data_IF_197231572704
#
_entry.id   IF_197231572704
#
_cell.length_a   1.000
_cell.length_b   1.000
_cell.length_c   1.000
_cell.angle_alpha   90.00
_cell.angle_beta   90.00
_cell.angle_gamma   90.00
#
_symmetry.space_group_name_H-M   'P 1'
#
loop_
_entity.id
_entity.type
_entity.pdbx_description
1 polymer ?
#
# COMPACT_ATOMS: atom_id res chain seq x y z
N UNK A 1 -5.61 -17.74 9.98
CA UNK A 1 -5.51 -18.94 9.77
C UNK A 1 -5.31 -20.01 8.30
N UNK A 2 -5.27 -19.28 7.69
CA UNK A 2 -5.02 -19.58 6.28
C UNK A 2 -3.53 -19.40 5.86
N UNK A 3 -2.82 -18.28 6.35
CA UNK A 3 -1.44 -17.49 6.29
C UNK A 3 -0.58 -18.52 6.87
N UNK A 4 -0.83 -19.20 7.83
CA UNK A 4 0.84 -19.88 8.60
C UNK A 4 0.07 -21.26 8.01
N UNK A 5 -0.38 -21.74 7.39
CA UNK A 5 -0.12 -23.27 6.58
C UNK A 5 0.38 -23.17 5.15
N UNK A 6 -0.05 -21.91 4.81
CA UNK A 6 0.98 -21.51 3.57
C UNK A 6 2.57 -21.72 3.75
N UNK A 7 3.14 -20.83 4.97
CA UNK A 7 4.22 -20.83 5.35
C UNK A 7 4.42 -21.88 5.57
N UNK A 8 4.16 -23.55 6.30
CA UNK A 8 4.39 -24.50 6.89
C UNK A 8 4.76 -25.17 5.45
N UNK A 9 3.82 -24.92 3.89
CA UNK A 9 4.32 -26.01 2.93
C UNK A 9 5.44 -25.14 2.06
N UNK A 10 5.77 -24.47 2.46
CA UNK A 10 6.85 -23.72 1.89
C UNK A 10 8.41 -24.23 2.80
N UNK A 11 8.41 -24.33 3.73
CA UNK A 11 9.60 -24.91 4.49
C UNK A 11 9.45 -26.27 3.84
N UNK A 12 8.56 -27.06 3.90
CA UNK A 12 8.76 -28.46 3.24
C UNK A 12 9.12 -28.68 2.24
N UNK A 13 8.93 -27.84 1.14
CA UNK A 13 9.16 -28.19 -0.48
C UNK A 13 10.83 -28.01 -1.14
N UNK A 14 11.38 -27.41 0.33
CA UNK A 14 12.96 -27.40 -0.29
C UNK A 14 13.58 -28.19 0.22
N UNK A 15 13.94 -29.86 0.16
CA UNK A 15 14.60 -30.83 0.29
C UNK A 15 14.35 -32.37 -0.30
N UNK A 16 14.43 -31.75 -1.32
CA UNK A 16 15.11 -33.04 -2.35
C UNK A 16 16.12 -32.77 -2.78
N UNK A 17 17.35 -33.75 -1.74
CA UNK A 17 18.46 -33.97 -2.31
C UNK A 17 19.34 -34.71 -1.50
N UNK A 18 19.57 -36.02 -1.06
CA UNK A 18 20.59 -37.49 -0.78
C UNK A 18 20.12 -38.37 -0.39
N UNK A 19 19.98 -39.42 -0.89
CA UNK A 19 19.98 -40.69 -0.87
C UNK A 19 21.08 -40.84 -0.40
N UNK A 20 21.74 -42.14 0.45
CA UNK A 20 22.65 -42.64 0.98
C UNK A 20 23.54 -42.47 2.01
N UNK A 21 23.14 -42.59 3.39
CA UNK A 21 23.77 -43.25 4.05
C UNK A 21 23.45 -43.95 5.21
N UNK A 22 23.64 -45.13 5.26
CA UNK A 22 23.24 -45.75 6.68
C UNK A 22 22.14 -46.21 7.50
N UNK A 23 21.36 -47.21 7.44
CA UNK A 23 20.52 -48.02 8.64
C UNK A 23 20.91 -48.27 9.47
N UNK A 24 21.51 -47.13 10.81
CA UNK A 24 21.69 -47.52 12.12
C UNK A 24 21.25 -46.69 12.62
N UNK A 25 21.15 -45.60 12.85
CA UNK A 25 20.64 -43.79 13.45
C UNK A 25 19.70 -43.15 13.41
N UNK A 26 18.68 -43.75 12.95
CA UNK A 26 17.39 -43.20 12.35
C UNK A 26 16.32 -43.42 13.38
N UNK A 27 16.51 -44.40 14.15
CA UNK A 27 15.00 -44.45 15.30
C UNK A 27 15.12 -43.05 16.41
N UNK A 28 16.33 -42.38 16.85
CA UNK A 28 16.58 -41.87 17.72
C UNK A 28 16.00 -40.38 17.11
N UNK A 29 16.70 -39.96 15.72
CA UNK A 29 16.36 -38.82 15.11
C UNK A 29 15.04 -38.41 15.02
N UNK A 30 14.16 -39.63 14.97
CA UNK A 30 12.65 -39.21 14.61
C UNK A 30 12.07 -38.92 16.26
N UNK A 31 12.65 -39.47 17.32
CA UNK A 31 11.24 -39.51 17.96
C UNK A 31 11.95 -37.86 18.60
N UNK A 32 12.97 -37.35 18.47
CA UNK A 32 13.35 -35.81 18.73
C UNK A 32 12.83 -35.02 18.34
N UNK A 33 12.72 -34.65 16.78
CA UNK A 33 12.06 -34.70 15.79
C UNK A 33 10.12 -34.32 16.13
N UNK A 34 9.44 -35.83 16.20
CA UNK A 34 8.27 -35.44 16.71
C UNK A 34 8.06 -35.25 18.32
N UNK A 35 8.68 -34.78 19.36
CA UNK A 35 8.90 -34.36 20.02
C UNK A 35 8.74 -32.92 20.37
N UNK A 36 9.59 -32.17 19.33
CA UNK A 36 9.84 -31.06 19.04
C UNK A 36 8.50 -30.08 18.20
N UNK A 37 7.71 -31.01 17.36
CA UNK A 37 6.86 -30.56 16.84
C UNK A 37 6.09 -30.55 17.80
N UNK A 38 5.28 -31.70 18.56
CA UNK A 38 4.50 -31.66 19.51
C UNK A 38 4.43 -30.52 20.52
N UNK A 39 5.33 -30.51 20.82
CA UNK A 39 5.34 -28.94 21.98
C UNK A 39 5.66 -28.05 21.14
N UNK A 40 5.53 -27.63 19.84
CA UNK A 40 5.85 -26.45 18.99
C UNK A 40 3.84 -26.06 18.99
N UNK A 41 3.32 -27.23 18.76
CA UNK A 41 1.76 -27.17 17.93
C UNK A 41 1.33 -26.84 19.27
N UNK A 42 1.41 -27.67 20.40
CA UNK A 42 0.70 -27.26 21.91
C UNK A 42 1.32 -25.58 22.35
N UNK A 43 2.36 -25.04 22.15
CA UNK A 43 2.36 -23.72 22.40
C UNK A 43 1.79 -22.87 21.77
N UNK A 44 1.61 -23.32 19.96
CA UNK A 44 0.79 -22.66 19.14
C UNK A 44 -0.60 -22.96 19.73
N UNK A 45 -0.99 -23.80 20.31
CA UNK A 45 -2.44 -23.19 20.79
C UNK A 45 -2.87 -22.85 21.70
N UNK A 46 -1.48 -23.44 22.80
CA UNK A 46 -1.74 -21.76 24.07
C UNK A 46 -1.38 -20.60 23.79
N UNK A 47 -0.68 -20.16 22.77
CA UNK A 47 -0.38 -18.53 22.09
C UNK A 47 -2.04 -18.26 21.44
N UNK A 48 -2.81 -18.62 20.95
CA UNK A 48 -4.22 -18.66 20.21
C UNK A 48 -4.98 -18.48 21.30
N UNK A 49 -4.86 -19.50 22.47
CA UNK A 49 -5.79 -19.43 23.76
C UNK A 49 -5.46 -18.33 24.56
N UNK A 50 -4.25 -17.14 23.96
CA UNK A 50 -3.80 -16.06 24.90
C UNK A 50 -3.15 -16.43 26.26
N UNK A 51 -2.96 -17.77 26.30
CA UNK A 51 -2.54 -18.21 27.86
C UNK A 51 -0.92 -18.02 27.98
N UNK A 52 -1.02 -16.83 28.33
CA UNK A 52 1.01 -16.79 28.68
C UNK A 52 1.58 -17.10 29.44
N UNK A 53 0.83 -17.56 30.68
CA UNK A 53 1.55 -18.97 31.70
C UNK A 53 1.93 -19.68 30.85
N UNK A 54 1.33 -20.73 30.43
CA UNK A 54 1.70 -21.89 29.46
C UNK A 54 2.96 -21.17 28.56
N UNK A 55 2.68 -20.11 27.53
CA UNK A 55 3.97 -20.16 26.74
C UNK A 55 4.94 -20.30 27.41
N UNK A 56 4.96 -19.23 28.61
CA UNK A 56 6.23 -19.09 29.40
C UNK A 56 6.74 -20.58 29.93
N UNK A 57 6.25 -21.53 29.96
CA UNK A 57 6.39 -23.07 30.27
C UNK A 57 7.40 -23.39 28.90
N UNK A 58 6.28 -23.12 28.27
CA UNK A 58 7.18 -23.69 26.36
C UNK A 58 8.38 -22.92 26.32
N UNK A 59 8.26 -21.41 26.84
CA UNK A 59 9.67 -20.74 26.25
C UNK A 59 11.14 -21.14 27.03
N UNK A 60 10.63 -21.64 28.08
CA UNK A 60 11.63 -22.23 29.27
C UNK A 60 12.04 -23.64 28.68
N UNK A 61 11.26 -24.50 28.14
CA UNK A 61 11.39 -26.00 27.89
C UNK A 61 11.76 -26.36 26.55
N UNK A 62 11.91 -24.99 25.30
CA UNK A 62 11.97 -24.88 23.88
C UNK A 62 13.47 -24.29 23.53
N UNK A 63 14.07 -23.66 25.03
CA UNK A 63 15.11 -22.77 24.95
C UNK A 63 16.19 -23.00 23.93
N UNK A 64 16.35 -24.39 23.70
CA UNK A 64 17.38 -25.01 22.55
C UNK A 64 16.97 -25.71 21.47
N UNK A 65 15.41 -25.41 21.26
CA UNK A 65 15.07 -25.72 20.13
C UNK A 65 15.07 -24.37 18.35
N UNK A 66 15.54 -25.15 17.41
CA UNK A 66 15.08 -23.85 16.28
C UNK A 66 14.26 -23.41 16.65
N UNK A 67 12.93 -23.75 17.01
CA UNK A 67 11.52 -22.59 17.08
C UNK A 67 11.25 -22.32 18.24
N UNK A 68 12.41 -22.35 19.36
CA UNK A 68 12.33 -22.11 20.46
C UNK A 68 11.94 -20.49 21.04
N UNK A 69 12.19 -19.56 20.08
CA UNK A 69 11.84 -18.19 19.65
C UNK A 69 10.37 -18.03 19.72
N UNK A 70 9.51 -18.58 18.97
CA UNK A 70 7.94 -18.37 18.71
C UNK A 70 7.41 -18.32 19.97
N UNK A 71 7.91 -19.41 21.36
CA UNK A 71 6.57 -18.77 22.37
C UNK A 71 7.30 -17.48 23.16
N UNK A 72 8.41 -16.85 23.08
CA UNK A 72 9.04 -15.04 23.14
C UNK A 72 8.29 -14.46 22.68
N UNK A 73 7.97 -14.64 21.41
CA UNK A 73 7.59 -13.86 20.13
C UNK A 73 5.80 -13.67 20.34
N UNK A 74 5.78 -14.77 20.29
CA UNK A 74 3.84 -14.86 20.74
C UNK A 74 3.25 -14.28 22.19
N UNK A 75 4.45 -13.95 23.42
CA UNK A 75 4.06 -13.79 24.51
C UNK A 75 4.17 -12.16 24.20
N UNK A 76 5.26 -11.36 23.45
CA UNK A 76 5.53 -10.33 23.35
C UNK A 76 4.21 -9.24 22.44
N UNK A 77 3.94 -10.62 21.65
CA UNK A 77 2.84 -9.54 20.75
C UNK A 77 2.10 -9.90 21.29
N UNK A 78 1.23 -10.42 22.06
CA UNK A 78 -0.61 -10.35 22.69
C UNK A 78 -0.37 -9.22 23.20
N UNK A 79 0.58 -8.57 23.66
CA UNK A 79 0.29 -7.03 24.51
C UNK A 79 1.68 -5.94 23.94
N UNK A 80 1.40 -5.94 22.95
CA UNK A 80 2.31 -5.62 21.88
C UNK A 80 2.70 -3.70 22.64
N UNK A 81 1.43 -3.20 21.98
CA UNK A 81 1.36 -1.85 22.48
C UNK A 81 1.90 -1.23 24.01
N UNK A 82 1.76 -2.36 25.19
CA UNK A 82 2.45 -2.28 26.03
C UNK A 82 3.82 -2.83 27.00
N UNK A 83 4.20 -3.03 25.88
CA UNK A 83 5.52 -3.27 25.73
C UNK A 83 6.94 -2.59 25.54
N UNK A 84 7.98 -2.56 26.77
CA UNK A 84 8.26 -1.45 26.78
C UNK A 84 9.36 -1.62 25.31
N UNK A 85 10.15 -0.39 24.27
CA UNK A 85 11.13 -0.78 23.29
C UNK A 85 12.37 -1.94 23.57
N UNK A 86 12.74 -1.98 24.74
CA UNK A 86 13.62 -2.72 25.30
C UNK A 86 13.62 -4.46 25.14
N UNK A 87 12.73 -4.57 25.27
CA UNK A 87 11.80 -6.23 25.47
C UNK A 87 12.35 -6.07 23.81
N UNK A 88 11.72 -5.61 22.78
CA UNK A 88 11.60 -5.49 21.31
C UNK A 88 13.22 -6.10 20.38
N UNK A 89 14.21 -4.83 21.27
CA UNK A 89 15.15 -4.80 20.22
C UNK A 89 15.79 -6.18 21.19
N UNK A 90 15.91 -6.41 22.63
CA UNK A 90 16.37 -7.67 23.19
C UNK A 90 16.17 -8.78 22.24
N UNK A 91 14.64 -9.20 22.03
CA UNK A 91 14.63 -10.34 21.23
C UNK A 91 14.75 -9.74 19.81
N UNK A 92 14.81 -9.07 19.28
CA UNK A 92 15.53 -8.97 17.71
C UNK A 92 17.37 -9.21 17.98
N UNK A 93 17.91 -8.63 18.62
CA UNK A 93 19.02 -9.32 18.72
C UNK A 93 19.36 -10.34 19.11
N UNK A 94 18.90 -11.05 19.86
CA UNK A 94 18.84 -12.39 20.39
C UNK A 94 18.69 -13.50 19.02
N UNK A 95 17.84 -13.21 17.96
CA UNK A 95 16.99 -13.88 16.92
C UNK A 95 17.79 -12.80 15.73
N UNK A 96 18.50 -12.12 15.32
CA UNK A 96 19.15 -11.62 14.45
C UNK A 96 18.35 -11.96 12.91
N UNK A 97 18.54 -12.98 12.63
CA UNK A 97 17.97 -13.61 11.15
C UNK A 97 16.44 -14.55 11.25
N UNK A 98 15.89 -14.08 12.46
CA UNK A 98 14.40 -14.35 12.26
C UNK A 98 13.59 -13.52 11.75
N UNK A 99 12.70 -14.14 10.83
CA UNK A 99 11.58 -13.44 9.95
C UNK A 99 10.67 -12.71 11.22
N UNK A 100 10.48 -13.64 12.47
CA UNK A 100 9.56 -12.93 13.45
C UNK A 100 10.02 -11.73 14.51
N UNK A 101 11.53 -11.66 14.25
CA UNK A 101 12.09 -10.54 14.89
C UNK A 101 12.16 -9.50 14.94
N UNK A 102 12.07 -9.10 13.05
CA UNK A 102 11.77 -7.90 11.99
C UNK A 102 9.99 -7.93 12.14
N UNK A 103 9.17 -8.54 11.73
CA UNK A 103 7.78 -9.14 11.99
C UNK A 103 7.42 -7.85 13.35
N UNK A 104 7.96 -8.50 14.51
CA UNK A 104 7.95 -8.04 16.09
C UNK A 104 8.35 -6.51 15.79
N UNK A 105 9.27 -6.10 15.24
CA UNK A 105 9.96 -4.79 15.27
C UNK A 105 8.80 -3.99 14.37
N UNK A 106 8.39 -4.83 13.42
CA UNK A 106 7.39 -3.53 12.04
C UNK A 106 5.88 -3.75 13.23
N UNK A 107 5.45 -4.56 13.89
CA UNK A 107 4.18 -4.86 14.53
C UNK A 107 4.32 -3.81 15.45
N UNK A 108 5.33 -3.31 16.14
CA UNK A 108 5.39 -2.80 17.38
C UNK A 108 5.62 -1.02 16.79
N UNK A 109 6.36 -0.93 15.81
CA UNK A 109 6.18 0.43 15.22
C UNK A 109 4.51 1.00 14.72
N UNK A 110 4.35 0.17 14.25
CA UNK A 110 3.17 0.72 13.81
C UNK A 110 2.08 0.35 14.99
N UNK A 111 1.93 0.02 16.08
CA UNK A 111 1.45 -0.18 16.93
C UNK A 111 1.78 1.32 18.11
N UNK A 112 2.53 1.57 18.22
CA UNK A 112 3.41 3.00 18.67
C UNK A 112 2.86 4.04 17.87
N UNK A 113 3.06 4.07 16.59
CA UNK A 113 2.35 5.26 15.93
C UNK A 113 0.96 5.54 16.00
N UNK A 114 0.07 4.05 16.24
CA UNK A 114 -1.68 4.24 16.69
C UNK A 114 -1.56 4.94 17.73
N UNK A 115 -0.64 4.66 18.67
CA UNK A 115 -0.61 5.22 20.00
C UNK A 115 0.09 6.71 20.15
N UNK A 116 0.40 7.15 18.87
CA UNK A 116 1.22 8.55 18.82
C UNK A 116 2.26 8.57 19.72
N UNK A 117 3.12 7.35 20.33
CA UNK A 117 4.18 7.08 21.09
C UNK A 117 5.09 7.25 20.45
N UNK A 118 5.58 8.20 19.19
CA UNK A 118 6.75 8.06 17.94
C UNK A 118 8.55 7.70 18.95
N UNK A 119 8.48 8.27 20.58
CA UNK A 119 9.93 8.04 20.88
C UNK A 119 9.93 7.10 21.60
N UNK A 120 9.38 5.76 22.28
CA UNK A 120 9.12 4.37 22.12
C UNK A 120 9.52 3.76 20.35
N UNK A 121 9.02 4.21 19.41
CA UNK A 121 9.18 3.72 17.96
C UNK A 121 10.54 3.59 17.44
N UNK A 122 10.97 4.87 17.84
CA UNK A 122 12.20 5.44 17.38
C UNK A 122 13.41 4.47 17.44
N UNK A 123 14.19 3.63 18.61
CA UNK A 123 14.83 2.68 18.73
C UNK A 123 14.45 1.51 18.23
N UNK A 124 13.28 1.18 17.69
CA UNK A 124 13.00 -0.13 17.14
C UNK A 124 13.31 0.09 15.68
N UNK A 125 13.06 0.74 14.92
CA UNK A 125 13.35 1.01 13.70
C UNK A 125 14.42 0.75 12.73
N UNK A 126 15.70 0.82 13.19
CA UNK A 126 16.73 -0.30 12.55
C UNK A 126 17.02 -1.54 13.08
N UNK A 127 15.56 -1.96 13.23
CA UNK A 127 15.35 -3.87 13.09
C UNK A 127 14.07 -3.88 11.73
N UNK A 128 13.44 -3.10 11.42
CA UNK A 128 12.92 -3.23 10.68
C UNK A 128 13.78 -2.78 8.77
N UNK A 129 13.91 -4.44 8.44
CA UNK A 129 15.10 -4.04 7.32
C UNK A 129 14.06 -4.09 5.79
N UNK A 130 13.14 -4.78 5.46
CA UNK A 130 12.04 -4.97 4.50
C UNK A 130 11.01 -4.42 4.91
N UNK A 131 10.74 -3.11 5.24
CA UNK A 131 8.96 -2.91 5.20
C UNK A 131 8.37 -3.19 4.20
N UNK A 132 7.05 -3.30 4.50
CA UNK A 132 5.74 -2.95 3.69
C UNK A 132 5.31 -1.72 3.45
N UNK A 133 4.53 -1.32 2.45
CA UNK A 133 3.30 0.01 2.47
C UNK A 133 3.51 0.34 3.93
N UNK A 134 2.53 -0.30 4.46
CA UNK A 134 2.16 0.42 5.65
C UNK A 134 3.22 0.25 6.88
N UNK A 135 4.19 -0.70 7.08
CA UNK A 135 4.71 -0.32 7.97
C UNK A 135 6.17 0.90 7.22
N UNK A 136 5.96 1.20 5.88
CA UNK A 136 6.97 2.22 5.63
C UNK A 136 6.41 3.32 5.97
N UNK A 137 5.12 3.71 5.84
CA UNK A 137 4.61 5.06 6.30
C UNK A 137 4.48 5.01 7.79
N UNK A 138 4.36 4.09 8.55
CA UNK A 138 4.72 4.07 10.03
C UNK A 138 6.48 4.77 10.39
N UNK A 139 7.18 4.20 9.90
CA UNK A 139 9.16 4.63 10.30
C UNK A 139 8.68 6.15 9.64
N UNK A 140 8.52 6.47 8.34
CA UNK A 140 8.49 7.67 7.95
C UNK A 140 7.66 8.26 8.87
N UNK A 141 6.32 8.59 9.42
CA UNK A 141 5.64 9.16 10.91
C UNK A 141 6.63 9.41 11.95
N UNK A 142 7.24 8.56 12.02
CA UNK A 142 8.54 8.28 13.52
C UNK A 142 9.56 9.13 13.07
N UNK A 143 9.79 8.83 11.62
CA UNK A 143 11.08 9.98 11.64
C UNK A 143 11.01 11.30 10.89
N UNK A 144 9.48 11.48 10.62
CA UNK A 144 9.11 12.91 10.58
C UNK A 144 9.43 13.63 12.26
N UNK A 145 8.68 13.35 12.82
CA UNK A 145 7.74 13.34 13.98
C UNK A 145 9.87 13.48 14.71
N UNK A 146 10.71 12.47 14.30
CA UNK A 146 11.70 12.78 15.17
C UNK A 146 12.86 13.83 14.37
N UNK A 147 12.42 14.86 13.33
CA UNK A 147 12.79 15.98 12.49
C UNK A 147 13.73 15.46 11.20
N UNK A 148 13.63 14.30 10.70
CA UNK A 148 14.18 13.97 9.58
C UNK A 148 13.28 14.68 8.72
N UNK A 149 14.76 16.00 7.50
CA UNK A 149 14.01 16.68 6.68
C UNK A 149 13.56 15.73 5.68
N UNK A 150 14.26 15.05 5.13
CA UNK A 150 14.32 13.36 4.25
C UNK A 150 12.85 12.97 3.82
N UNK A 151 12.50 12.77 4.99
CA UNK A 151 10.87 11.92 5.08
C UNK A 151 10.05 12.81 3.68
N UNK A 152 9.78 13.66 3.97
CA UNK A 152 8.68 14.84 3.31
C UNK A 152 9.19 14.33 1.39
N UNK A 153 10.56 14.55 1.29
CA UNK A 153 11.13 14.16 0.21
C UNK A 153 11.15 12.72 -0.68
N UNK A 154 11.35 12.12 0.00
CA UNK A 154 11.36 10.72 -0.01
C UNK A 154 9.97 9.84 -0.60
N UNK A 155 8.77 9.98 0.38
CA UNK A 155 7.25 9.88 0.48
C UNK A 155 6.36 11.07 -0.75
N UNK A 156 6.98 12.04 -0.91
CA UNK A 156 6.48 12.62 -1.84
C UNK A 156 5.71 12.34 -2.74
N UNK A 157 6.31 11.19 -3.90
CA UNK A 157 5.80 10.76 -5.07
C UNK A 157 4.95 9.79 -4.81
N UNK A 158 5.39 8.52 -3.73
CA UNK A 158 4.59 7.86 -3.26
C UNK A 158 2.83 8.17 -2.73
N UNK A 159 3.20 9.46 -1.95
CA UNK A 159 1.96 9.92 -1.46
C UNK A 159 1.06 10.31 -2.76
N UNK A 160 1.46 11.09 -3.79
CA UNK A 160 0.90 11.81 -4.65
C UNK A 160 0.25 11.26 -5.79
N UNK A 161 0.65 10.20 -5.70
CA UNK A 161 0.32 8.86 -6.83
C UNK A 161 -0.92 7.96 -6.66
N UNK A 162 0.13 7.36 -5.16
CA UNK A 162 -0.98 5.85 -4.90
C UNK A 162 -2.53 6.19 -4.35
N UNK A 163 -3.10 5.67 -5.52
CA UNK A 163 -5.00 5.47 -5.29
C UNK A 163 -5.79 5.02 -4.01
N UNK A 164 -4.53 3.94 -3.91
CA UNK A 164 -5.24 3.00 -2.17
C UNK A 164 -3.92 3.07 -1.23
N UNK A 165 -3.90 3.65 -0.01
CA UNK A 165 -3.12 3.56 1.04
C UNK A 165 -3.81 3.30 1.87
N UNK A 166 -3.25 1.85 2.65
CA UNK A 166 -3.68 1.15 4.25
C UNK A 166 -3.63 2.73 5.25
N UNK A 167 -4.37 2.22 6.37
CA UNK A 167 -5.22 3.25 7.11
C UNK A 167 -3.73 4.04 8.19
N UNK A 168 -2.52 2.88 8.31
CA UNK A 168 -1.12 3.51 8.82
C UNK A 168 -0.56 4.72 7.87
N UNK A 169 -1.15 4.52 6.51
CA UNK A 169 -0.50 5.90 5.92
C UNK A 169 -0.90 7.41 5.96
N UNK A 170 -2.85 7.02 6.99
CA UNK A 170 -3.08 8.03 6.69
C UNK A 170 -3.03 9.59 7.64
N UNK A 171 -2.02 8.76 8.57
CA UNK A 171 -1.49 9.67 9.83
C UNK A 171 -0.06 10.53 8.75
N UNK A 172 0.91 9.25 8.26
CA UNK A 172 1.43 10.54 7.36
C UNK A 172 0.73 11.59 6.28
N UNK A 173 0.33 10.68 5.46
CA UNK A 173 -0.77 11.95 4.47
C UNK A 173 -1.51 13.24 5.05
N UNK A 174 -1.58 13.16 6.33
CA UNK A 174 -1.66 14.43 7.63
C UNK A 174 -0.58 15.13 7.46
N UNK A 175 0.24 14.17 8.07
CA UNK A 175 1.69 15.68 8.17
C UNK A 175 2.67 16.15 6.82
N UNK A 176 2.02 15.10 5.83
CA UNK A 176 2.72 15.66 4.31
C UNK A 176 1.27 17.16 3.72
N UNK A 177 0.68 16.67 3.81
CA UNK A 177 -0.70 18.16 3.65
C UNK A 177 -0.03 19.27 4.66
N UNK A 178 0.37 19.42 6.09
CA UNK A 178 0.89 20.67 6.41
C UNK A 178 2.21 20.98 6.47
N UNK A 179 2.99 19.93 5.32
CA UNK A 179 4.67 19.65 5.18
C UNK A 179 4.27 21.34 4.34
N UNK A 180 5.73 22.78 4.63
CA UNK A 180 6.19 23.52 3.72
C UNK A 180 6.06 23.04 2.05
N UNK A 181 6.99 22.16 2.28
CA UNK A 181 7.65 21.44 0.99
C UNK A 181 6.92 20.44 -0.32
N UNK A 182 4.97 20.60 0.29
CA UNK A 182 4.39 20.47 -0.49
C UNK A 182 3.65 21.80 -1.54
N UNK A 183 3.89 21.89 -2.47
CA UNK A 183 2.69 22.99 -3.26
C UNK A 183 1.91 22.49 -3.41
N UNK A 184 0.95 23.75 -3.46
CA UNK A 184 -0.21 24.14 -4.23
C UNK A 184 -0.55 22.79 -5.55
N UNK A 185 0.65 23.03 -6.51
CA UNK A 185 0.04 22.15 -7.73
C UNK A 185 0.12 20.49 -6.92
N UNK A 186 1.07 19.84 -5.95
CA UNK A 186 1.31 19.21 -5.28
C UNK A 186 -0.03 18.40 -5.08
N UNK A 187 -0.74 19.65 -3.84
CA UNK A 187 -1.91 19.12 -3.60
C UNK A 187 -2.94 18.93 -4.53
N UNK A 188 -2.96 19.96 -5.52
CA UNK A 188 -4.49 19.39 -6.45
C UNK A 188 -4.40 18.00 -7.27
N UNK A 189 -2.76 17.96 -7.63
CA UNK A 189 -2.66 16.67 -7.98
C UNK A 189 -3.10 15.57 -7.12
N UNK A 190 -2.79 15.58 -6.17
CA UNK A 190 -3.58 14.49 -4.85
C UNK A 190 -4.65 14.44 -4.75
N UNK A 191 -5.61 15.92 -4.60
CA UNK A 191 -6.94 15.70 -4.84
C UNK A 191 -7.52 14.77 -6.13
N UNK A 192 -7.02 15.42 -7.00
CA UNK A 192 -7.58 14.58 -8.41
C UNK A 192 -7.40 13.20 -7.87
N UNK A 193 -6.33 12.68 -8.33
CA UNK A 193 -6.20 11.04 -7.19
C UNK A 193 -7.11 10.69 -6.59
N UNK A 194 -7.55 11.29 -5.16
CA UNK A 194 -8.44 10.87 -4.22
C UNK A 194 -9.92 11.06 -4.51
N UNK A 195 -10.21 12.12 -5.70
CA UNK A 195 -11.33 12.03 -6.28
C UNK A 195 -11.48 11.12 -7.09
N UNK A 196 -10.31 10.60 -7.87
CA UNK A 196 -11.02 9.48 -8.97
C UNK A 196 -10.72 8.07 -8.17
N UNK A 197 -10.31 8.11 -7.02
CA UNK A 197 -10.17 6.59 -6.42
C UNK A 197 -11.20 6.79 -5.26
N UNK A 198 -12.10 7.83 -5.65
CA UNK A 198 -13.25 7.91 -4.56
C UNK A 198 -13.24 8.22 -3.04
N UNK A 199 -12.36 8.16 -2.65
CA UNK A 199 -11.70 8.87 -1.03
C UNK A 199 -12.10 10.15 -1.19
N UNK A 200 -14.06 10.16 -0.76
CA UNK A 200 -14.45 11.86 -0.38
C UNK A 200 -13.96 12.32 0.50
N UNK A 201 -13.92 11.44 2.01
CA UNK A 201 -13.10 12.54 3.14
C UNK A 201 -11.73 12.68 3.20
N UNK A 202 -11.19 11.97 1.98
CA UNK A 202 -9.18 12.38 2.30
C UNK A 202 -9.55 13.49 1.22
N UNK A 203 -10.67 13.35 0.00
CA UNK A 203 -10.17 14.72 -0.91
C UNK A 203 -11.00 15.78 -0.10
N UNK A 204 -11.92 15.50 0.60
CA UNK A 204 -12.07 17.16 1.47
C UNK A 204 -11.16 17.48 2.62
N UNK A 205 -10.27 16.96 2.84
CA UNK A 205 -9.31 17.48 3.68
C UNK A 205 -8.64 17.63 2.99
N UNK A 206 -7.71 17.18 1.80
CA UNK A 206 -7.04 18.14 0.65
C UNK A 206 -7.42 19.47 0.28
N UNK A 207 -9.03 19.26 -0.45
CA UNK A 207 -9.14 20.51 -0.87
C UNK A 207 -9.33 21.53 0.21
N UNK A 208 -9.37 21.32 1.14
CA UNK A 208 -9.16 22.47 2.39
C UNK A 208 -8.12 22.99 2.16
N UNK A 209 -6.96 21.88 2.54
CA UNK A 209 -5.92 22.38 2.51
C UNK A 209 -5.11 23.21 1.69
N UNK A 210 -6.14 23.64 0.69
CA UNK A 210 -5.76 24.53 -1.03
C UNK A 210 -6.66 25.84 -1.10
N UNK A 211 -7.57 25.70 0.22
CA UNK A 211 -8.32 26.95 0.66
C UNK A 211 -10.27 26.50 -0.47
N UNK A 212 -10.12 25.37 -1.11
CA UNK A 212 -10.95 24.88 -1.48
C UNK A 212 -11.86 23.73 -0.45
N UNK A 213 -13.33 24.74 -1.06
CA UNK A 213 -14.82 23.87 -0.47
C UNK A 213 -15.19 22.67 -1.20
N UNK A 214 -15.07 21.52 -0.33
CA UNK A 214 -16.15 20.21 -1.48
C UNK A 214 -17.01 19.96 -0.08
N UNK A 215 -18.05 19.47 -0.66
CA UNK A 215 -19.15 19.26 -0.07
C UNK A 215 -19.65 17.79 0.15
N UNK A 216 -19.22 17.05 1.32
CA UNK A 216 -19.63 15.46 1.30
C UNK A 216 -21.08 15.42 0.33
N UNK A 217 -22.37 15.86 0.77
CA UNK A 217 -23.22 15.74 0.19
C UNK A 217 -23.48 15.92 -1.11
N UNK A 218 -22.99 16.53 -1.16
CA UNK A 218 -22.52 16.98 -2.93
C UNK A 218 -22.21 15.73 -3.82
N UNK A 219 -20.94 15.33 -3.12
CA UNK A 219 -19.92 14.23 -3.74
C UNK A 219 -21.09 12.76 -3.48
N UNK A 220 -21.56 12.42 -2.41
CA UNK A 220 -22.89 11.37 -2.41
C UNK A 220 -23.89 11.71 -3.13
N UNK A 221 -24.23 12.17 -3.64
CA UNK A 221 -25.27 12.54 -4.70
C UNK A 221 -24.63 12.54 -5.74
N UNK A 222 -23.65 12.94 -6.13
CA UNK A 222 -23.01 12.85 -7.63
C UNK A 222 -22.99 10.81 -7.72
N UNK A 223 -22.15 10.07 -6.79
CA UNK A 223 -22.14 9.32 -6.12
C UNK A 223 -23.35 8.25 -6.54
N UNK A 224 -24.24 8.63 -6.28
CA UNK A 224 -25.56 8.05 -6.58
C UNK A 224 -25.85 8.16 -8.04
N UNK A 225 -26.20 9.30 -8.75
CA UNK A 225 -26.15 9.42 -9.80
C UNK A 225 -24.52 10.27 -10.71
N UNK A 226 -23.93 9.60 -11.19
CA UNK A 226 -22.88 10.01 -11.70
C UNK A 226 -23.52 11.37 -13.59
N UNK A 227 -24.37 9.97 -13.87
CA UNK A 227 -24.44 10.37 -15.37
C UNK A 227 -25.28 11.78 -15.26
N UNK A 228 -26.37 11.98 -14.44
CA UNK A 228 -27.41 12.97 -14.54
C UNK A 228 -26.62 14.09 -13.85
N UNK A 229 -25.53 14.11 -13.76
CA UNK A 229 -24.95 15.02 -12.60
C UNK A 229 -24.05 15.51 -13.64
N UNK A 230 -22.92 14.74 -14.46
CA UNK A 230 -22.72 15.34 -15.58
C UNK A 230 -22.64 16.01 -16.78
N UNK A 231 -24.64 16.00 -17.01
CA UNK A 231 -25.30 16.41 -18.18
C UNK A 231 -25.31 17.91 -17.85
N UNK A 232 -25.78 17.89 -16.88
CA UNK A 232 -25.67 19.60 -16.27
C UNK A 232 -24.41 20.26 -15.37
N UNK A 233 -23.68 19.88 -15.05
CA UNK A 233 -22.31 20.12 -14.32
C UNK A 233 -22.09 21.66 -14.49
N UNK A 234 -21.93 22.49 -13.77
CA UNK A 234 -21.28 23.66 -13.95
C UNK A 234 -19.96 23.23 -13.65
N UNK A 235 -19.15 24.42 -14.72
CA UNK A 235 -17.73 24.10 -15.17
C UNK A 235 -16.91 25.74 -15.03
N UNK A 236 -17.58 26.71 -13.89
CA UNK A 236 -16.86 27.79 -14.13
C UNK A 236 -16.17 27.98 -12.79
N UNK A 237 -15.87 27.04 -11.62
CA UNK A 237 -15.35 26.91 -10.71
C UNK A 237 -14.02 25.87 -10.48
N UNK A 238 -13.38 25.84 -9.51
CA UNK A 238 -12.61 25.03 -9.14
C UNK A 238 -13.08 23.76 -8.66
N UNK A 239 -14.00 24.18 -7.34
CA UNK A 239 -14.91 23.06 -6.84
C UNK A 239 -15.62 22.30 -8.16
N UNK A 240 -16.42 22.96 -8.90
CA UNK A 240 -17.03 22.64 -10.41
C UNK A 240 -16.44 21.09 -11.05
N UNK A 241 -14.93 21.46 -11.15
CA UNK A 241 -13.61 21.19 -12.00
C UNK A 241 -13.28 19.75 -11.18
N UNK A 242 -13.77 20.03 -9.40
CA UNK A 242 -13.51 18.54 -8.39
C UNK A 242 -14.20 17.70 -8.82
N UNK A 243 -15.71 18.54 -9.03
CA UNK A 243 -17.23 17.58 -8.86
C UNK A 243 -16.76 16.63 -10.59
N UNK A 244 -16.64 17.18 -11.62
CA UNK A 244 -16.29 16.58 -12.97
C UNK A 244 -15.94 15.39 -12.62
N UNK A 245 -13.97 15.49 -12.02
CA UNK A 245 -13.47 14.48 -12.13
C UNK A 245 -13.85 13.30 -11.59
N UNK A 246 -14.53 13.86 -10.13
CA UNK A 246 -14.95 12.73 -9.28
C UNK A 246 -16.38 12.08 -9.93
N UNK A 247 -17.09 12.72 -10.73
CA UNK A 247 -18.30 12.32 -11.25
C UNK A 247 -17.24 11.43 -12.49
N UNK A 248 -16.85 12.02 -13.33
CA UNK A 248 -16.69 10.83 -14.56
C UNK A 248 -15.26 9.65 -13.78
N UNK A 249 -14.80 9.48 -12.80
CA UNK A 249 -14.42 8.55 -12.14
C UNK A 249 -15.84 7.76 -11.73
N UNK A 250 -16.59 7.77 -10.58
CA UNK A 250 -17.58 7.27 -10.83
C UNK A 250 -18.83 6.66 -11.84
N UNK A 251 -18.61 7.45 -12.93
CA UNK A 251 -19.37 6.84 -13.68
C UNK A 251 -18.41 5.86 -14.78
N UNK A 252 -17.37 6.06 -14.66
CA UNK A 252 -16.07 4.77 -15.66
C UNK A 252 -16.31 3.35 -14.57
N UNK A 253 -16.25 3.71 -13.05
CA UNK A 253 -16.17 2.69 -12.70
C UNK A 253 -17.43 1.60 -12.89
N UNK A 254 -18.34 2.28 -13.34
CA UNK A 254 -19.84 1.72 -12.90
C UNK A 254 -20.48 1.45 -14.69
N UNK A 255 -20.17 2.36 -15.43
CA UNK A 255 -20.25 2.44 -16.74
C UNK A 255 -19.21 2.83 -17.45
N UNK A 256 -17.92 2.06 -17.84
CA UNK A 256 -17.54 2.49 -18.95
C UNK A 256 -17.60 3.40 -19.91
N UNK A 257 -18.88 2.71 -20.67
CA UNK A 257 -18.88 2.49 -21.98
C UNK A 257 -19.64 4.16 -22.11
N UNK A 258 -20.55 4.30 -21.63
CA UNK A 258 -20.86 5.74 -20.97
C UNK A 258 -19.66 6.71 -20.98
N UNK A 259 -18.68 6.63 -19.81
CA UNK A 259 -18.06 7.17 -19.83
C UNK A 259 -17.08 8.05 -20.87
N UNK A 260 -16.85 6.93 -21.80
CA UNK A 260 -15.89 6.85 -23.12
C UNK A 260 -16.65 7.76 -24.11
N UNK A 261 -17.86 7.09 -23.81
CA UNK A 261 -18.67 8.63 -24.96
C UNK A 261 -19.01 9.57 -24.39
N UNK A 262 -19.17 10.36 -23.10
CA UNK A 262 -19.57 11.53 -22.85
C UNK A 262 -18.16 12.03 -22.04
N UNK A 263 -17.26 11.54 -22.21
CA UNK A 263 -15.44 12.46 -21.68
C UNK A 263 -15.61 13.25 -22.44
N UNK A 264 -15.33 13.88 -23.57
CA UNK A 264 -15.20 14.69 -24.85
C UNK A 264 -16.15 15.95 -24.64
N UNK A 265 -17.06 15.50 -24.50
CA UNK A 265 -18.14 16.55 -23.85
C UNK A 265 -17.92 17.12 -23.03
N UNK A 266 -17.68 16.17 -21.66
CA UNK A 266 -17.20 16.90 -20.33
C UNK A 266 -16.31 17.40 -19.92
N UNK A 267 -15.15 17.32 -20.80
CA UNK A 267 -13.97 18.07 -21.04
C UNK A 267 -14.19 19.43 -22.09
N UNK A 268 -15.25 19.70 -22.62
CA UNK A 268 -15.23 20.92 -23.39
C UNK A 268 -15.17 21.95 -22.75
N UNK A 269 -15.02 22.83 -22.51
CA UNK A 269 -14.71 24.33 -22.24
C UNK A 269 -14.36 24.43 -20.10
N UNK A 270 -13.58 23.24 -20.52
CA UNK A 270 -12.85 23.12 -18.97
C UNK A 270 -11.34 23.56 -19.22
N UNK A 271 -10.76 23.85 -18.66
CA UNK A 271 -9.06 24.34 -18.82
C UNK A 271 -8.46 23.09 -18.95
N UNK A 272 -7.64 23.26 -19.60
CA UNK A 272 -6.67 22.03 -20.08
C UNK A 272 -5.82 21.04 -19.23
N UNK A 273 -5.82 21.69 -17.90
CA UNK A 273 -5.66 20.55 -16.95
C UNK A 273 -6.61 19.83 -16.82
N UNK A 274 -7.55 20.23 -16.23
CA UNK A 274 -9.05 19.50 -16.51
C UNK A 274 -9.44 18.74 -17.55
N UNK A 275 -9.50 18.86 -18.58
CA UNK A 275 -9.40 18.10 -19.65
C UNK A 275 -8.45 16.78 -19.88
N UNK A 276 -7.09 17.08 -19.67
CA UNK A 276 -6.45 16.17 -19.13
C UNK A 276 -6.69 15.10 -17.98
N UNK A 277 -7.45 15.28 -16.72
CA UNK A 277 -7.61 15.24 -15.75
C UNK A 277 -8.58 14.17 -16.24
N UNK A 278 -9.72 14.34 -16.60
CA UNK A 278 -11.09 13.92 -17.43
C UNK A 278 -10.66 12.57 -17.76
N UNK A 279 -9.60 12.80 -18.99
CA UNK A 279 -9.03 11.92 -19.95
C UNK A 279 -8.53 10.78 -19.05
N UNK A 280 -7.34 11.07 -18.39
CA UNK A 280 -6.58 10.24 -17.43
C UNK A 280 -7.59 9.66 -16.54
N UNK A 281 -8.38 9.42 -16.00
CA UNK A 281 -9.44 8.93 -15.54
C UNK A 281 -10.49 8.30 -16.21
N UNK A 282 -10.24 8.19 -17.25
CA UNK A 282 -11.13 6.87 -18.16
C UNK A 282 -9.93 6.45 -18.90
N UNK A 283 -8.62 6.64 -18.67
CA UNK A 283 -8.14 6.14 -19.75
C UNK A 283 -7.04 5.09 -18.76
N UNK A 284 -7.35 5.40 -17.58
CA UNK A 284 -6.82 4.23 -16.29
C UNK A 284 -7.81 3.62 -15.90
N UNK A 285 -8.96 3.97 -15.54
CA UNK A 285 -9.74 3.03 -15.29
C UNK A 285 -10.27 2.08 -16.68
N UNK A 286 -10.53 2.52 -17.59
CA UNK A 286 -10.74 1.69 -18.81
C UNK A 286 -9.31 0.47 -18.69
N UNK A 287 -8.35 1.25 -18.62
CA UNK A 287 -6.79 0.35 -18.67
C UNK A 287 -6.89 -0.87 -17.76
N UNK A 288 -7.44 -0.47 -16.33
CA UNK A 288 -7.71 -1.87 -15.00
C UNK A 288 -9.01 -2.76 -15.85
N UNK A 289 -9.67 -2.34 -16.33
CA UNK A 289 -11.22 -3.20 -16.54
C UNK A 289 -11.20 -3.81 -17.71
N UNK A 290 -10.17 -3.48 -18.72
CA UNK A 290 -10.04 -4.15 -20.18
C UNK A 290 -8.69 -5.14 -20.45
N UNK A 291 -8.14 -5.19 -19.25
CA UNK A 291 -6.87 -5.48 -18.81
C UNK A 291 -7.56 -7.08 -18.47
N UNK A 292 -8.57 -7.10 -18.16
CA UNK A 292 -9.74 -8.71 -18.17
C UNK A 292 -10.74 -8.91 -19.32
N UNK A 293 -10.73 -8.44 -20.20
CA UNK A 293 -11.42 -8.93 -21.09
C UNK A 293 -11.51 -8.57 -22.56
N UNK A 294 -11.27 -7.55 -23.10
CA UNK A 294 -11.24 -6.63 -24.46
C UNK A 294 -10.06 -5.73 -24.61
N UNK A 295 -9.72 -5.62 -25.90
CA UNK A 295 -8.84 -4.46 -26.13
C UNK A 295 -9.57 -3.33 -26.58
N UNK A 296 -9.67 -2.12 -26.18
CA UNK A 296 -9.67 -0.90 -26.58
C UNK A 296 -8.89 0.23 -26.89
N UNK A 297 -8.71 0.74 -28.05
CA UNK A 297 -7.88 1.44 -28.88
C UNK A 297 -8.13 3.37 -27.87
N UNK A 298 -9.36 3.31 -27.64
CA UNK A 298 -9.46 4.53 -26.91
C UNK A 298 -8.93 4.80 -25.47
N UNK A 299 -8.66 3.42 -24.93
CA UNK A 299 -7.77 3.87 -23.56
C UNK A 299 -6.99 4.36 -23.27
N UNK A 300 -5.78 3.68 -25.13
CA UNK A 300 -4.56 4.29 -25.11
C UNK A 300 -4.74 6.16 -25.74
N UNK A 301 -6.09 6.29 -26.48
CA UNK A 301 -6.20 7.58 -27.15
C UNK A 301 -6.45 8.68 -25.48
N UNK A 302 -6.58 8.22 -24.77
CA UNK A 302 -7.15 9.02 -23.68
C UNK A 302 -6.26 8.63 -22.74
N UNK A 303 -5.44 7.96 -22.98
CA UNK A 303 -4.00 7.79 -22.34
C UNK A 303 -3.12 9.44 -22.49
N UNK A 304 -3.13 8.64 -24.12
CA UNK A 304 -1.80 10.35 -24.49
C UNK A 304 -2.53 11.32 -24.80
N UNK A 305 -4.08 11.77 -24.38
CA UNK A 305 -4.36 12.90 -24.21
C UNK A 305 -4.39 13.68 -22.76
N UNK A 306 -4.32 12.64 -21.66
CA UNK A 306 -3.39 12.98 -20.27
C UNK A 306 -2.06 13.31 -20.38
N UNK A 307 -1.18 12.94 -21.62
CA UNK A 307 0.30 13.57 -21.12
C UNK A 307 0.42 14.83 -20.93
N UNK A 308 1.04 15.02 -19.66
CA UNK A 308 1.76 15.86 -19.26
C UNK A 308 0.96 16.32 -17.68
N UNK A 309 0.14 15.15 -17.24
CA UNK A 309 0.34 15.35 -16.05
C UNK A 309 0.87 14.44 -15.86
N UNK A 310 1.41 14.34 -14.33
CA UNK A 310 2.46 12.94 -13.33
C UNK A 310 1.49 11.85 -13.57
N UNK A 311 2.17 10.76 -13.81
CA UNK A 311 1.47 9.64 -14.03
C UNK A 311 2.08 8.60 -12.44
N UNK A 312 0.87 8.17 -12.07
CA UNK A 312 1.38 7.24 -10.68
C UNK A 312 2.49 6.29 -11.26
N UNK A 313 3.17 4.82 -11.10
CA UNK A 313 3.81 3.88 -11.38
C UNK A 313 2.63 3.28 -12.22
N UNK A 314 1.32 2.67 -11.32
CA UNK A 314 0.72 1.94 -12.26
C UNK A 314 -0.08 2.50 -13.18
N UNK A 315 -0.39 4.01 -13.11
CA UNK A 315 -0.59 4.62 -14.28
C UNK A 315 0.03 4.30 -16.11
N UNK A 316 1.19 4.82 -15.48
CA UNK A 316 2.47 4.56 -16.48
C UNK A 316 2.75 3.17 -16.70
N UNK A 317 2.61 1.84 -15.90
CA UNK A 317 2.66 1.10 -16.25
C UNK A 317 1.49 0.12 -17.05
N UNK A 318 0.17 1.09 -16.74
CA UNK A 318 -0.99 0.12 -18.08
C UNK A 318 -0.56 1.19 -19.11
N UNK A 319 -0.04 2.54 -18.93
CA UNK A 319 0.08 3.20 -20.27
C UNK A 319 1.03 2.37 -21.54
N UNK A 320 2.18 2.25 -20.75
CA UNK A 320 3.28 1.35 -21.29
C UNK A 320 2.46 0.13 -21.92
N UNK A 321 1.78 -0.78 -21.08
CA UNK A 321 1.40 -2.05 -21.55
C UNK A 321 0.29 -1.84 -22.78
N UNK A 322 -0.71 -0.49 -22.76
CA UNK A 322 -1.94 -0.49 -23.83
C UNK A 322 -0.90 -0.30 -25.05
N UNK A 323 0.07 0.86 -24.68
CA UNK A 323 1.00 1.17 -26.07
C UNK A 323 1.94 -0.08 -26.75
N UNK A 324 2.26 -0.94 -26.22
CA UNK A 324 2.82 -2.53 -26.43
C UNK A 324 1.77 -3.10 -27.10
N UNK A 325 0.83 -3.09 -26.90
CA UNK A 325 -0.28 -3.98 -27.26
C UNK A 325 -0.89 -3.43 -28.64
N UNK A 326 -0.80 -2.16 -28.85
CA UNK A 326 -0.94 -1.49 -30.31
C UNK A 326 0.04 -1.04 -31.01
N UNK A 327 1.16 -1.73 -30.29
CA UNK A 327 2.48 -1.11 -31.33
C UNK A 327 2.81 0.16 -31.48
N UNK A 328 2.12 1.07 -30.59
CA UNK A 328 2.13 2.59 -30.43
C UNK A 328 3.34 3.05 -30.08
N UNK A 329 4.34 3.25 -30.71
CA UNK A 329 6.28 2.93 -30.35
C UNK A 329 6.37 5.02 -29.29
N UNK A 330 5.29 5.57 -30.10
CA UNK A 330 5.82 7.13 -29.68
C UNK A 330 4.85 7.06 -28.03
N UNK A 331 3.85 6.37 -28.20
CA UNK A 331 3.00 6.28 -26.88
C UNK A 331 3.96 5.63 -25.87
N UNK A 332 4.25 4.60 -26.29
CA UNK A 332 5.18 3.88 -24.96
C UNK A 332 6.66 4.72 -24.58
N UNK A 333 7.07 5.79 -25.39
CA UNK A 333 8.38 6.47 -25.03
C UNK A 333 7.95 7.48 -24.01
N UNK A 334 6.72 7.71 -24.12
CA UNK A 334 5.28 9.19 -23.40
C UNK A 334 5.58 8.17 -21.96
N UNK A 335 5.12 6.44 -21.89
CA UNK A 335 4.52 6.27 -20.84
C UNK A 335 6.09 5.54 -20.16
N UNK A 336 7.06 5.21 -20.94
CA UNK A 336 8.21 4.63 -20.11
C UNK A 336 8.83 6.56 -19.37
N UNK A 337 8.78 7.59 -20.04
CA UNK A 337 9.82 8.58 -19.83
C UNK A 337 8.72 8.97 -18.54
N UNK A 338 7.37 8.72 -18.18
CA UNK A 338 6.50 9.52 -17.39
C UNK A 338 6.76 8.22 -15.96
N UNK A 339 7.33 7.06 -16.09
CA UNK A 339 7.85 6.14 -15.07
C UNK A 339 8.92 6.48 -14.12
N UNK A 340 8.75 6.69 -12.77
CA UNK A 340 10.09 6.62 -11.57
C UNK A 340 11.65 6.21 -12.15
N UNK A 341 12.69 6.31 -11.85
CA UNK A 341 13.47 5.85 -11.87
C UNK A 341 13.48 4.12 -11.68
N UNK A 342 12.74 4.29 -10.46
CA UNK A 342 12.79 2.54 -9.99
C UNK A 342 11.93 1.71 -10.81
N UNK A 343 11.02 2.23 -11.25
CA UNK A 343 10.20 1.62 -12.23
C UNK A 343 11.18 1.36 -13.73
N UNK A 344 12.14 2.17 -13.92
CA UNK A 344 12.37 2.15 -15.24
C UNK A 344 13.64 0.70 -14.94
N UNK A 345 14.30 0.30 -14.13
CA UNK A 345 15.63 -0.11 -13.25
C UNK A 345 14.43 -1.86 -13.42
N UNK A 346 13.41 -1.73 -13.20
CA UNK A 346 12.66 -3.26 -13.05
C UNK A 346 12.94 -3.77 -14.98
N UNK A 347 13.25 -5.45 -14.34
CA UNK A 347 13.78 -6.31 -15.75
C UNK A 347 12.48 -6.31 -16.48
N UNK A 348 11.61 -5.89 -16.10
CA UNK A 348 10.31 -5.91 -16.96
C UNK A 348 10.17 -4.71 -18.21
N UNK A 349 10.84 -3.82 -18.33
CA UNK A 349 11.19 -2.85 -19.14
C UNK A 349 12.75 -2.37 -19.97
#
# INVERSE_FOLDING_TARGET
>A
MIEVKLMLKQIISTHKYSRLFTVGMACLSSMGVQAAEEQFNDALTAANAGNIELLQQYRAAMQNDALGYYPEYWILNQNLGMQPASQIINFAQRYPQSAMAEKLAADYVEEKVKQADFSAAQPVLQYVTNPDQAESCAIAQVRAKSGDPLVYAEYKDVWLTTNSQPESCAGLGRMMLSSPLLTIEDRQQRLWTQLRAGQSGQAIATAQSIGLSLSLAQLNSIQANPTAYLWTAPKATTADHAYLVYAMGRLADSDLNTAFSSVRRTAEGTPEQIQKALYRVVGYIGGTTVMKNNFNREVLNYLDLSYGLPFSPEEAEIYARQAIRFSAWESLIRAIDAMSMTQKQEDRW
#
